data_IF_910940523564
#
_entry.id   IF_910940523564
#
_cell.length_a   1.000
_cell.length_b   1.000
_cell.length_c   1.000
_cell.angle_alpha   90.00
_cell.angle_beta   90.00
_cell.angle_gamma   90.00
#
_symmetry.space_group_name_H-M   'P 1'
#
loop_
_entity.id
_entity.type
_entity.pdbx_description
1 polymer ?
#
# COMPACT_ATOMS: atom_id res chain seq x y z
N UNK A 1 9.21 -18.55 -30.57
CA UNK A 1 9.74 -19.64 -29.58
C UNK A 1 9.18 -18.87 -27.93
N UNK A 2 8.10 -19.45 -27.14
CA UNK A 2 7.79 -19.62 -25.89
C UNK A 2 8.91 -19.62 -25.33
N UNK A 3 9.93 -18.71 -24.70
CA UNK A 3 10.88 -19.36 -23.82
C UNK A 3 10.48 -19.31 -22.16
N UNK A 4 9.60 -19.15 -21.88
CA UNK A 4 8.79 -18.83 -20.68
C UNK A 4 7.21 -19.42 -20.92
N UNK A 5 6.81 -19.73 -19.51
CA UNK A 5 5.24 -20.20 -19.34
C UNK A 5 4.47 -19.07 -19.02
N UNK A 6 4.81 -17.89 -18.64
CA UNK A 6 3.80 -17.04 -18.52
C UNK A 6 4.39 -15.61 -19.54
N UNK A 7 3.64 -14.94 -20.48
CA UNK A 7 3.92 -14.07 -20.68
C UNK A 7 4.40 -12.90 -19.94
N UNK A 8 5.00 -11.32 -20.18
CA UNK A 8 4.88 -10.60 -19.59
C UNK A 8 3.67 -9.85 -18.89
N UNK A 9 2.76 -9.55 -19.90
CA UNK A 9 1.33 -9.48 -19.00
C UNK A 9 1.10 -10.02 -17.95
N UNK A 10 1.02 -11.51 -18.34
CA UNK A 10 0.84 -12.08 -16.76
C UNK A 10 1.95 -12.30 -15.81
N UNK A 11 3.55 -12.13 -15.93
CA UNK A 11 3.93 -11.57 -15.01
C UNK A 11 3.89 -10.42 -14.32
N UNK A 12 3.28 -9.36 -15.13
CA UNK A 12 3.04 -8.56 -14.27
C UNK A 12 1.57 -8.32 -13.51
N UNK A 13 0.62 -8.86 -13.64
CA UNK A 13 -0.47 -9.48 -12.87
C UNK A 13 -0.04 -10.55 -12.02
N UNK A 14 0.97 -10.84 -11.76
CA UNK A 14 1.74 -11.67 -10.71
C UNK A 14 2.18 -10.72 -9.70
N UNK A 15 3.13 -9.82 -10.38
CA UNK A 15 3.40 -9.04 -9.22
C UNK A 15 2.39 -7.81 -8.45
N UNK A 16 1.27 -7.34 -9.35
CA UNK A 16 -0.22 -6.88 -8.72
C UNK A 16 -0.78 -8.05 -8.07
N UNK A 17 -0.85 -9.07 -7.95
CA UNK A 17 -1.51 -9.71 -7.01
C UNK A 17 -0.55 -10.30 -5.67
N UNK A 18 0.70 -10.12 -6.21
CA UNK A 18 2.25 -10.49 -4.84
C UNK A 18 1.63 -9.01 -4.23
N UNK A 19 1.89 -7.95 -4.82
CA UNK A 19 1.54 -6.72 -3.78
C UNK A 19 0.42 -6.56 -3.32
N UNK A 20 -0.48 -6.75 -3.75
CA UNK A 20 -1.64 -6.96 -3.18
C UNK A 20 -2.00 -7.74 -2.09
N UNK A 21 -1.64 -9.03 -2.13
CA UNK A 21 -1.70 -10.35 -1.14
C UNK A 21 -0.70 -9.69 0.12
N UNK A 22 0.38 -8.77 -0.24
CA UNK A 22 1.56 -8.13 1.09
C UNK A 22 0.60 -7.23 2.00
N UNK A 23 -0.55 -6.73 1.09
CA UNK A 23 -1.44 -5.30 1.80
C UNK A 23 -2.32 -5.83 2.66
N UNK A 24 -2.98 -7.09 2.31
CA UNK A 24 -4.04 -8.32 2.98
C UNK A 24 -2.85 -8.56 4.18
N UNK A 25 -1.90 -8.76 4.11
CA UNK A 25 -1.26 -9.92 5.06
C UNK A 25 -0.74 -8.58 6.23
N UNK A 26 -0.79 -7.54 5.71
CA UNK A 26 -0.28 -6.13 6.92
C UNK A 26 -1.29 -6.14 7.31
N UNK A 27 -2.67 -5.80 6.98
CA UNK A 27 -3.75 -5.95 7.63
C UNK A 27 -4.72 -7.09 8.65
N UNK A 28 -3.91 -8.69 7.89
CA UNK A 28 -4.14 -9.48 8.75
C UNK A 28 -3.53 -10.02 10.11
N UNK A 29 -2.12 -8.97 10.11
CA UNK A 29 -1.39 -9.63 11.76
C UNK A 29 -1.63 -7.91 12.31
N UNK A 30 -2.43 -6.90 11.95
CA UNK A 30 -2.70 -5.91 13.04
C UNK A 30 -3.22 -6.45 14.25
N UNK A 31 -3.20 -6.80 15.13
CA UNK A 31 -4.18 -7.04 16.67
C UNK A 31 -4.90 -5.93 16.27
N UNK A 32 -6.35 -6.53 15.63
CA UNK A 32 -7.63 -5.41 15.53
C UNK A 32 -7.76 -4.82 17.14
N UNK A 33 -7.92 -5.70 18.02
CA UNK A 33 -8.68 -5.25 19.47
C UNK A 33 -7.72 -3.86 19.94
N UNK A 34 -6.10 -3.76 19.73
CA UNK A 34 -5.26 -2.63 20.21
C UNK A 34 -4.90 -1.65 19.31
N UNK A 35 -5.34 -2.16 18.10
CA UNK A 35 -5.32 -1.22 17.01
C UNK A 35 -6.41 -0.01 17.05
N UNK A 36 -7.78 -0.28 16.69
CA UNK A 36 -9.14 0.31 16.76
C UNK A 36 -8.75 1.27 18.47
N UNK A 37 -8.62 0.98 18.95
CA UNK A 37 -8.31 1.40 20.66
C UNK A 37 -7.68 2.70 20.37
N UNK A 38 -6.72 2.67 19.21
CA UNK A 38 -5.76 3.72 18.99
C UNK A 38 -4.25 3.15 19.08
N UNK A 39 -3.48 2.09 19.91
CA UNK A 39 -2.60 1.76 19.79
C UNK A 39 -1.62 2.24 19.00
N UNK A 40 -2.44 1.90 17.51
CA UNK A 40 -1.41 1.60 16.08
C UNK A 40 -1.33 3.23 16.18
N UNK A 41 -1.80 3.94 15.90
CA UNK A 41 -1.41 5.42 16.00
C UNK A 41 -0.80 5.64 17.10
N UNK A 42 -0.80 5.29 18.31
CA UNK A 42 0.07 5.46 19.24
C UNK A 42 1.56 5.39 18.95
N UNK A 43 1.95 4.12 18.59
CA UNK A 43 2.88 3.41 18.05
C UNK A 43 3.61 4.71 16.95
N UNK A 44 3.19 5.05 15.88
CA UNK A 44 3.05 6.04 14.72
C UNK A 44 3.96 7.33 15.48
N UNK A 45 2.75 7.60 16.14
CA UNK A 45 3.34 9.15 16.66
C UNK A 45 4.65 9.24 17.84
N UNK A 46 4.84 7.65 18.29
CA UNK A 46 6.31 7.61 18.87
C UNK A 46 7.41 7.50 17.93
N UNK A 47 6.91 7.14 16.95
CA UNK A 47 8.15 6.90 15.51
C UNK A 47 8.52 8.77 14.69
N UNK A 48 7.04 9.32 14.81
CA UNK A 48 6.86 10.77 14.24
C UNK A 48 7.70 11.80 15.21
N UNK A 49 7.40 11.62 16.66
CA UNK A 49 7.95 12.68 17.72
C UNK A 49 9.39 12.38 17.67
N UNK A 50 9.98 11.42 17.14
CA UNK A 50 11.52 11.07 17.03
C UNK A 50 12.15 11.29 15.64
N UNK A 51 11.34 12.23 14.39
CA UNK A 51 11.72 12.03 13.75
C UNK A 51 12.50 13.39 13.03
N UNK A 52 13.60 13.40 12.54
CA UNK A 52 14.74 14.90 12.01
C UNK A 52 13.93 15.50 11.28
N UNK A 53 12.91 15.23 10.58
CA UNK A 53 12.32 16.40 9.80
C UNK A 53 10.93 17.15 10.87
N UNK A 54 11.18 18.34 10.84
CA UNK A 54 10.04 19.12 11.48
C UNK A 54 8.74 18.90 10.55
N UNK A 55 8.23 19.13 9.46
CA UNK A 55 7.59 18.89 8.81
C UNK A 55 6.68 17.92 8.58
N UNK A 56 7.56 16.63 8.86
CA UNK A 56 6.78 15.17 9.27
C UNK A 56 6.20 15.13 10.65
N UNK A 57 6.71 15.55 11.75
CA UNK A 57 6.34 15.64 12.67
C UNK A 57 4.36 17.03 12.71
N UNK A 58 5.26 17.67 12.27
CA UNK A 58 4.31 18.90 12.61
C UNK A 58 2.42 18.58 11.82
N UNK A 59 2.90 17.86 10.56
CA UNK A 59 2.10 17.18 9.92
C UNK A 59 1.31 16.12 10.75
N UNK A 60 2.35 14.85 11.15
CA UNK A 60 1.38 14.01 12.46
C UNK A 60 0.46 14.65 13.30
N UNK A 61 1.08 15.55 13.90
CA UNK A 61 0.22 16.10 15.16
C UNK A 61 -0.71 17.16 14.65
N UNK A 62 -0.99 17.58 13.67
CA UNK A 62 -2.13 18.19 12.90
C UNK A 62 -2.56 17.38 12.38
N UNK A 63 -2.56 16.05 11.67
CA UNK A 63 -3.73 15.30 11.07
C UNK A 63 -3.78 13.89 11.42
N UNK A 64 -3.00 13.45 12.43
CA UNK A 64 -2.95 12.17 12.91
C UNK A 64 -3.42 11.94 14.48
N UNK A 65 -2.17 12.71 15.23
CA UNK A 65 -2.27 12.86 16.38
C UNK A 65 -4.08 13.27 17.69
N UNK A 66 -4.77 14.32 16.42
CA UNK A 66 -5.76 14.29 17.11
C UNK A 66 -7.19 13.50 17.33
N UNK A 67 -6.86 12.44 15.99
CA UNK A 67 -8.18 11.36 15.75
C UNK A 67 -7.47 10.39 15.94
N UNK A 68 -6.67 9.49 16.59
CA UNK A 68 -6.12 8.54 16.46
C UNK A 68 -6.89 7.27 16.15
N UNK A 69 -8.04 6.87 16.57
CA UNK A 69 -9.21 5.63 16.64
C UNK A 69 -9.39 5.98 15.06
N UNK A 70 -9.73 7.09 14.67
CA UNK A 70 -10.12 7.84 13.18
C UNK A 70 -9.16 6.92 12.01
N UNK A 71 -7.93 7.46 12.50
CA UNK A 71 -6.60 7.35 11.66
C UNK A 71 -6.51 5.28 11.51
N UNK A 72 -6.70 4.86 12.70
CA UNK A 72 -5.97 3.22 12.96
C UNK A 72 -7.29 2.92 11.96
N UNK A 73 -8.77 3.31 12.28
CA UNK A 73 -9.53 2.64 11.19
C UNK A 73 -9.27 2.88 9.53
N UNK A 74 -8.90 4.68 9.41
CA UNK A 74 -8.63 4.44 8.25
C UNK A 74 -7.60 3.86 7.35
N UNK A 75 -6.47 3.71 8.22
CA UNK A 75 -4.89 3.59 7.61
C UNK A 75 -5.25 1.59 7.71
N UNK A 76 -6.40 0.95 8.34
CA UNK A 76 -6.86 -0.54 8.52
C UNK A 76 -7.36 -0.85 7.03
N UNK A 77 -8.70 -0.18 6.95
CA UNK A 77 -9.42 0.12 5.64
C UNK A 77 -8.39 0.50 4.48
N UNK A 78 -7.86 0.80 4.05
CA UNK A 78 -7.04 1.57 3.18
C UNK A 78 -6.21 0.32 2.65
N UNK A 79 -5.49 -0.20 4.15
CA UNK A 79 -4.67 -1.02 3.63
C UNK A 79 -5.28 -2.39 2.83
N UNK A 80 -6.82 -2.79 3.95
CA UNK A 80 -7.32 -3.94 2.98
C UNK A 80 -8.12 -3.76 1.82
N UNK A 81 -8.41 -2.52 1.20
CA UNK A 81 -9.17 -1.69 0.42
C UNK A 81 -8.05 -2.12 -1.26
N UNK A 82 -6.72 -1.47 -1.07
CA UNK A 82 -5.62 -1.67 -1.61
C UNK A 82 -5.45 -3.36 -1.93
N UNK A 83 -5.02 -4.13 -0.69
CA UNK A 83 -5.16 -5.21 -0.45
C UNK A 83 -5.97 -6.18 -1.86
N UNK A 84 -7.70 -5.74 -1.61
CA UNK A 84 -8.36 -6.60 -2.64
C UNK A 84 -8.29 -5.66 -3.55
N UNK A 85 -8.27 -4.65 -3.91
CA UNK A 85 -8.41 -3.84 -5.03
C UNK A 85 -7.05 -4.38 -6.09
N UNK A 86 -5.71 -5.04 -5.69
CA UNK A 86 -4.74 -5.09 -6.58
C UNK A 86 -4.73 -6.73 -6.98
N UNK A 87 -5.08 -7.63 -6.06
CA UNK A 87 -5.57 -9.05 -5.83
C UNK A 87 -6.88 -9.21 -7.09
N UNK A 88 -7.47 -9.12 -6.49
CA UNK A 88 -8.86 -9.12 -7.80
C UNK A 88 -8.49 -8.21 -8.77
N UNK A 89 -7.80 -7.22 -9.27
CA UNK A 89 -7.54 -6.15 -10.20
C UNK A 89 -9.07 -5.19 -10.62
N UNK A 90 -9.33 -4.87 -9.20
CA UNK A 90 -10.82 -3.83 -9.53
C UNK A 90 -10.18 -2.62 -8.79
N UNK A 91 -10.68 -1.41 -9.40
CA UNK A 91 -10.21 -0.11 -9.69
C UNK A 91 -8.49 0.20 -9.52
N UNK A 92 -7.65 -0.74 -10.27
CA UNK A 92 -6.13 -1.47 -9.86
C UNK A 92 -5.51 -0.04 -10.31
N UNK A 93 -5.53 0.70 -11.29
CA UNK A 93 -4.91 2.33 -11.09
C UNK A 93 -5.11 2.75 -9.72
N UNK A 94 -6.25 2.79 -9.30
CA UNK A 94 -6.21 4.14 -8.59
C UNK A 94 -5.77 3.43 -6.91
N UNK A 95 -5.91 1.87 -7.39
CA UNK A 95 -5.47 1.02 -5.77
C UNK A 95 -3.83 1.14 -6.14
N UNK A 96 -3.24 1.32 -7.10
CA UNK A 96 -1.97 1.75 -7.66
C UNK A 96 -1.14 3.10 -6.68
N UNK A 97 -1.85 3.61 -7.27
CA UNK A 97 -1.75 5.22 -6.62
C UNK A 97 -1.84 5.42 -5.31
N UNK A 98 -3.15 4.54 -4.68
CA UNK A 98 -3.01 4.74 -3.60
C UNK A 98 -2.22 3.96 -2.29
N UNK A 99 -1.79 2.86 -2.98
CA UNK A 99 -0.71 2.07 -2.39
C UNK A 99 0.68 2.86 -2.43
N UNK A 100 1.44 3.15 -3.66
CA UNK A 100 2.23 3.84 -3.70
C UNK A 100 2.00 5.30 -2.82
N UNK A 101 1.14 5.98 -2.71
CA UNK A 101 1.17 7.31 -1.36
C UNK A 101 1.65 6.25 -0.84
N UNK A 102 0.46 6.07 0.22
CA UNK A 102 1.17 4.59 1.16
C UNK A 102 2.48 4.57 2.00
N UNK A 103 2.70 3.42 0.82
CA UNK A 103 3.74 3.39 0.68
C UNK A 103 4.93 4.19 0.80
N UNK A 104 5.12 5.85 -0.11
CA UNK A 104 5.80 7.08 0.38
C UNK A 104 5.73 7.65 1.68
N UNK A 105 4.84 7.28 2.16
CA UNK A 105 4.15 8.48 3.05
C UNK A 105 5.21 7.31 4.29
N UNK A 106 4.89 6.14 4.21
CA UNK A 106 5.83 5.05 5.20
C UNK A 106 7.00 5.11 5.18
N UNK A 107 7.40 4.83 3.58
CA UNK A 107 9.10 5.12 3.70
C UNK A 107 9.88 6.57 4.67
N UNK A 108 8.73 7.58 4.13
CA UNK A 108 9.45 9.07 4.62
C UNK A 108 9.20 8.77 6.48
N UNK A 109 8.13 8.24 6.77
CA UNK A 109 7.84 8.29 8.43
C UNK A 109 9.22 7.01 8.83
N UNK A 110 9.63 5.81 8.03
CA UNK A 110 10.31 5.15 8.71
C UNK A 110 11.56 5.19 7.96
N UNK A 111 11.94 6.28 7.69
CA UNK A 111 13.79 6.60 7.44
C UNK A 111 14.58 6.16 8.20
N UNK A 112 14.48 6.02 9.28
CA UNK A 112 15.37 5.03 10.23
C UNK A 112 15.21 3.67 10.39
N UNK A 113 14.04 2.94 9.98
CA UNK A 113 14.24 2.15 10.14
C UNK A 113 14.48 1.44 8.51
N UNK A 114 15.53 0.48 8.31
CA UNK A 114 16.07 0.25 7.09
C UNK A 114 15.38 -0.96 6.49
N UNK A 115 15.12 -1.91 7.26
CA UNK A 115 14.20 -2.82 6.81
C UNK A 115 12.74 -2.03 5.83
N UNK A 116 11.92 -1.95 7.11
CA UNK A 116 11.13 -1.14 6.79
C UNK A 116 11.46 -0.32 5.24
N UNK A 117 11.91 0.50 5.56
CA UNK A 117 12.41 1.56 4.07
C UNK A 117 12.10 0.44 2.80
N UNK A 118 13.36 -0.39 2.69
CA UNK A 118 13.43 -1.66 2.03
C UNK A 118 12.61 -1.66 1.59
N UNK A 119 11.65 -2.33 2.42
CA UNK A 119 10.29 -3.11 1.62
C UNK A 119 9.20 -2.16 0.85
N UNK A 120 9.12 -0.79 1.90
CA UNK A 120 8.26 0.12 0.88
C UNK A 120 8.67 0.64 -0.30
N UNK A 121 10.03 1.23 -0.29
CA UNK A 121 10.78 1.16 -1.44
C UNK A 121 10.74 0.48 -2.75
N UNK A 122 10.71 -1.02 -2.84
CA UNK A 122 10.17 -2.28 -3.36
C UNK A 122 8.36 -2.32 -3.57
N UNK A 123 7.69 -2.12 -2.88
CA UNK A 123 6.88 -2.17 -3.28
C UNK A 123 6.25 -0.94 -3.65
N UNK A 124 6.59 0.05 -3.49
CA UNK A 124 6.43 1.40 -4.47
C UNK A 124 7.10 1.53 -5.82
N UNK A 125 8.37 0.77 -6.11
CA UNK A 125 8.67 0.68 -7.46
C UNK A 125 7.78 -0.72 -8.49
N UNK A 126 7.52 -1.25 -7.64
CA UNK A 126 6.46 -2.48 -8.18
C UNK A 126 5.20 -2.02 -8.20
N UNK A 127 4.08 -0.93 -7.63
CA UNK A 127 3.49 -0.38 -7.88
C UNK A 127 3.48 0.49 -9.02
N UNK A 128 4.56 1.18 -9.45
CA UNK A 128 5.25 2.31 -10.29
C UNK A 128 4.98 1.05 -11.77
N UNK A 129 5.87 0.34 -11.33
CA UNK A 129 6.21 -0.62 -12.81
C UNK A 129 4.42 -0.99 -13.05
N UNK A 130 3.85 -1.66 -12.86
CA UNK A 130 2.58 -2.13 -12.55
C UNK A 130 1.46 -1.13 -13.61
N UNK A 131 1.43 0.08 -12.47
CA UNK A 131 0.73 1.18 -13.17
C UNK A 131 1.52 1.42 -14.69
N UNK A 132 2.79 2.04 -15.05
CA UNK A 132 3.04 2.66 -15.77
C UNK A 132 2.92 0.84 -17.53
N UNK A 133 3.07 -0.48 -17.07
CA UNK A 133 2.80 -1.43 -17.55
C UNK A 133 1.54 -1.85 -17.70
N UNK A 134 0.62 -0.86 -17.46
CA UNK A 134 -1.02 -1.19 -17.65
C UNK A 134 -1.56 -2.45 -17.08
N UNK A 135 -1.04 -2.92 -15.57
CA UNK A 135 -1.05 -4.27 -15.28
C UNK A 135 -2.37 -4.95 -14.91
N UNK A 136 -3.68 -4.29 -15.22
CA UNK A 136 -4.81 -4.88 -15.38
C UNK A 136 -5.26 -5.27 -16.35
N UNK A 137 -4.13 -5.65 -17.49
CA UNK A 137 -4.98 -5.59 -18.83
C UNK A 137 -5.40 -7.64 -18.61
N UNK A 138 -4.25 -7.97 -17.97
CA UNK A 138 -4.84 -9.43 -17.86
C UNK A 138 -5.28 -9.93 -16.13
N UNK A 139 -5.73 -11.04 -15.67
CA UNK A 139 -6.50 -11.22 -14.86
C UNK A 139 -7.29 -10.10 -13.54
N UNK A 140 -7.52 -9.57 -14.06
CA UNK A 140 -8.20 -8.21 -13.37
C UNK A 140 -9.96 -8.14 -13.55
N UNK A 141 -10.64 -7.69 -13.09
CA UNK A 141 -11.81 -7.56 -12.77
C UNK A 141 -12.18 -6.18 -13.95
N UNK A 142 -11.21 -5.38 -13.83
CA UNK A 142 -10.83 -4.40 -14.47
C UNK A 142 -10.79 -4.31 -16.17
N UNK A 143 -10.61 -5.31 -16.41
CA UNK A 143 -10.33 -6.37 -17.56
C UNK A 143 -11.67 -6.79 -18.16
N UNK A 144 -12.24 -7.44 -17.34
CA UNK A 144 -13.70 -8.30 -17.52
C UNK A 144 -14.65 -7.37 -17.64
N UNK A 145 -14.94 -6.08 -16.90
CA UNK A 145 -15.71 -4.67 -17.20
C UNK A 145 -15.40 -3.67 -18.09
N UNK A 146 -14.09 -4.10 -18.50
CA UNK A 146 -13.65 -2.76 -19.78
C UNK A 146 -13.52 -1.15 -19.10
N UNK A 147 -13.09 -1.79 -18.09
CA UNK A 147 -12.43 -0.39 -17.40
C UNK A 147 -10.85 -0.10 -17.48
N UNK A 148 -10.61 1.03 -17.77
CA UNK A 148 -9.56 1.63 -18.11
C UNK A 148 -8.74 0.93 -18.90
N UNK A 149 -9.96 0.58 -19.87
CA UNK A 149 -9.10 -0.03 -21.53
C UNK A 149 -8.47 1.62 -22.53
N UNK A 150 -7.36 1.01 -22.96
CA UNK A 150 -6.50 1.67 -23.97
C UNK A 150 -7.38 2.34 -25.39
#
# INVERSE_FOLDING_TARGET
MQTMWLSGAEWIAVLRIGLGLWWLESWRHKDKKTWFTGGGIGWAVGIAEKHRWQFVRSGFDLAVRPRPRLMAYIVAYAELALGLGLVLGALTPIALVGGLMLNLIYFVLMIHDWAEQGQNLMMALISVVVLFAVGWQVWSLDDVFGLFQP
#
